data_IF_863316270796
#
_entry.id   IF_863316270796
#
_cell.length_a   1.000
_cell.length_b   1.000
_cell.length_c   1.000
_cell.angle_alpha   90.00
_cell.angle_beta   90.00
_cell.angle_gamma   90.00
#
_symmetry.space_group_name_H-M   'P 1'
#
loop_
_entity.id
_entity.type
_entity.pdbx_description
1 polymer ?
2 polymer ?
3 non-polymer ?
4 water ?
#
# COMPACT_ATOMS: atom_id res chain seq x y z
N UNK A 6 -8.62 12.42 15.20
CA UNK A 6 -7.79 11.52 14.40
C UNK A 6 -8.64 10.46 13.70
N UNK A 7 -8.01 9.72 12.79
CA UNK A 7 -8.69 8.69 12.00
C UNK A 7 -8.29 7.33 12.54
N UNK A 8 -9.29 6.51 12.87
CA UNK A 8 -9.06 5.15 13.36
C UNK A 8 -8.97 4.22 12.16
N UNK A 9 -7.74 3.91 11.74
CA UNK A 9 -7.54 3.08 10.56
C UNK A 9 -7.84 1.61 10.81
N UNK A 10 -8.00 1.19 12.06
CA UNK A 10 -8.35 -0.21 12.34
C UNK A 10 -9.75 -0.56 11.85
N UNK A 11 -10.57 0.44 11.55
CA UNK A 11 -11.92 0.21 11.03
C UNK A 11 -11.95 -0.02 9.53
N UNK A 12 -10.79 -0.11 8.87
CA UNK A 12 -10.76 -0.32 7.43
C UNK A 12 -10.28 -1.72 7.10
N UNK A 13 -10.90 -2.38 6.12
CA UNK A 13 -10.54 -3.78 5.82
C UNK A 13 -9.22 -3.94 5.09
N UNK A 14 -8.48 -2.86 4.85
CA UNK A 14 -7.18 -2.95 4.20
C UNK A 14 -6.02 -2.62 5.14
N UNK A 15 -6.29 -2.38 6.42
CA UNK A 15 -5.27 -2.00 7.38
C UNK A 15 -4.85 -3.23 8.18
N UNK A 16 -3.59 -3.63 8.02
CA UNK A 16 -3.05 -4.82 8.68
C UNK A 16 -2.24 -4.49 9.92
N UNK A 17 -2.13 -3.22 10.29
CA UNK A 17 -1.32 -2.87 11.44
C UNK A 17 0.15 -3.16 11.21
N UNK A 18 0.87 -3.38 12.30
CA UNK A 18 2.29 -3.73 12.21
C UNK A 18 2.43 -5.16 11.72
N UNK A 19 3.17 -5.36 10.62
CA UNK A 19 3.28 -6.68 10.02
C UNK A 19 4.56 -6.75 9.21
N UNK A 20 5.30 -7.85 9.36
CA UNK A 20 6.53 -8.05 8.61
C UNK A 20 6.22 -8.27 7.13
N UNK A 21 7.26 -8.15 6.31
CA UNK A 21 7.10 -8.40 4.88
C UNK A 21 6.82 -9.88 4.62
N UNK A 22 7.59 -10.77 5.25
CA UNK A 22 7.35 -12.20 5.11
C UNK A 22 5.92 -12.57 5.46
N UNK A 23 5.42 -12.03 6.58
CA UNK A 23 4.05 -12.30 6.99
C UNK A 23 3.05 -11.79 5.96
N UNK A 24 3.40 -10.74 5.22
CA UNK A 24 2.51 -10.19 4.21
C UNK A 24 2.54 -11.00 2.93
N UNK A 25 3.73 -11.45 2.52
CA UNK A 25 3.85 -12.20 1.27
C UNK A 25 3.03 -13.49 1.32
N UNK A 26 3.00 -14.15 2.47
CA UNK A 26 2.22 -15.37 2.59
C UNK A 26 0.72 -15.08 2.61
N UNK A 27 0.32 -13.93 3.15
CA UNK A 27 -1.10 -13.60 3.26
C UNK A 27 -1.70 -13.23 1.91
N UNK A 28 -0.90 -12.69 0.99
CA UNK A 28 -1.39 -12.20 -0.29
C UNK A 28 -0.99 -13.06 -1.47
N UNK A 29 -0.19 -14.11 -1.25
CA UNK A 29 0.31 -14.91 -2.37
C UNK A 29 -0.81 -15.61 -3.12
N UNK A 30 -1.88 -16.00 -2.42
CA UNK A 30 -2.94 -16.80 -3.01
C UNK A 30 -4.12 -15.98 -3.51
N UNK A 31 -4.14 -14.68 -3.27
CA UNK A 31 -5.26 -13.84 -3.67
C UNK A 31 -5.03 -13.25 -5.07
N UNK A 32 -6.11 -12.74 -5.65
CA UNK A 32 -6.08 -12.22 -7.00
C UNK A 32 -5.26 -10.93 -7.07
N UNK A 33 -4.85 -10.58 -8.29
CA UNK A 33 -4.16 -9.32 -8.51
C UNK A 33 -5.07 -8.15 -8.17
N UNK A 34 -4.52 -7.15 -7.49
CA UNK A 34 -5.30 -6.06 -6.96
C UNK A 34 -5.64 -6.19 -5.49
N UNK A 35 -5.29 -7.32 -4.87
CA UNK A 35 -5.46 -7.47 -3.43
C UNK A 35 -4.32 -6.76 -2.72
N UNK A 36 -4.66 -5.94 -1.72
CA UNK A 36 -3.69 -5.04 -1.12
C UNK A 36 -3.92 -4.94 0.38
N UNK A 37 -2.94 -4.36 1.06
CA UNK A 37 -3.05 -4.02 2.47
C UNK A 37 -2.06 -2.91 2.77
N UNK A 38 -2.41 -2.08 3.76
CA UNK A 38 -1.51 -1.07 4.29
C UNK A 38 -1.05 -1.55 5.66
N UNK A 39 0.26 -1.59 5.86
CA UNK A 39 0.84 -2.11 7.09
C UNK A 39 1.87 -1.12 7.63
N UNK A 40 2.09 -1.19 8.94
CA UNK A 40 3.18 -0.44 9.55
C UNK A 40 4.47 -1.24 9.43
N UNK A 41 5.52 -0.59 8.96
CA UNK A 41 6.81 -1.25 8.80
C UNK A 41 7.42 -1.51 10.17
N UNK A 42 7.74 -2.76 10.51
CA UNK A 42 8.27 -3.04 11.86
C UNK A 42 9.60 -2.38 12.15
N UNK A 43 10.43 -2.16 11.13
CA UNK A 43 11.74 -1.55 11.34
C UNK A 43 11.69 -0.03 11.39
N UNK A 44 10.58 0.58 10.98
CA UNK A 44 10.43 2.04 10.97
C UNK A 44 9.11 2.38 11.66
N UNK A 45 9.20 2.85 12.90
CA UNK A 45 8.00 3.14 13.67
C UNK A 45 7.21 4.28 13.03
N UNK A 46 5.89 4.10 12.97
CA UNK A 46 4.96 5.10 12.43
C UNK A 46 5.25 5.43 10.97
N UNK A 47 5.84 4.48 10.24
CA UNK A 47 5.99 4.54 8.80
C UNK A 47 5.28 3.35 8.18
N UNK A 48 4.55 3.59 7.11
CA UNK A 48 3.65 2.58 6.55
C UNK A 48 4.06 2.22 5.13
N UNK A 49 3.54 1.09 4.67
CA UNK A 49 3.82 0.59 3.33
C UNK A 49 2.55 -0.01 2.74
N UNK A 50 2.42 0.14 1.43
CA UNK A 50 1.38 -0.55 0.67
C UNK A 50 1.96 -1.85 0.15
N UNK A 51 1.23 -2.94 0.34
CA UNK A 51 1.60 -4.26 -0.17
C UNK A 51 0.49 -4.72 -1.10
N UNK A 52 0.80 -4.86 -2.39
CA UNK A 52 -0.20 -5.10 -3.43
C UNK A 52 0.20 -6.34 -4.21
N UNK A 53 -0.76 -7.23 -4.43
CA UNK A 53 -0.55 -8.38 -5.29
C UNK A 53 -0.73 -7.98 -6.75
N UNK A 54 0.27 -8.28 -7.57
CA UNK A 54 0.20 -8.00 -9.00
C UNK A 54 0.92 -9.11 -9.74
N UNK A 55 0.34 -9.54 -10.87
CA UNK A 55 0.78 -10.74 -11.57
C UNK A 55 0.80 -11.91 -10.60
N UNK A 56 2.00 -12.34 -10.21
CA UNK A 56 2.15 -13.40 -9.22
C UNK A 56 3.11 -13.01 -8.10
N UNK A 57 3.49 -11.74 -8.01
CA UNK A 57 4.36 -11.24 -6.96
C UNK A 57 3.56 -10.41 -5.97
N UNK A 58 4.21 -10.05 -4.87
CA UNK A 58 3.66 -9.13 -3.88
C UNK A 58 4.59 -7.94 -3.82
N UNK A 59 4.16 -6.81 -4.38
CA UNK A 59 4.96 -5.60 -4.39
C UNK A 59 4.79 -4.84 -3.07
N UNK A 60 5.81 -4.05 -2.73
CA UNK A 60 5.81 -3.28 -1.49
C UNK A 60 6.27 -1.86 -1.79
N UNK A 61 5.43 -0.89 -1.46
CA UNK A 61 5.65 0.52 -1.79
C UNK A 61 5.75 1.31 -0.50
N UNK A 62 6.83 2.09 -0.37
CA UNK A 62 7.00 2.94 0.80
C UNK A 62 6.02 4.10 0.77
N UNK A 63 5.35 4.34 1.90
CA UNK A 63 4.55 5.55 2.08
C UNK A 63 5.44 6.59 2.76
N UNK A 64 5.78 7.64 2.02
CA UNK A 64 6.69 8.67 2.50
C UNK A 64 5.89 9.78 3.16
N UNK A 65 6.43 10.32 4.25
CA UNK A 65 5.84 11.46 4.95
C UNK A 65 6.89 12.54 5.06
N UNK A 66 6.70 13.63 4.32
CA UNK A 66 7.69 14.70 4.26
C UNK A 66 6.97 16.03 4.11
N UNK A 67 7.34 17.00 4.94
CA UNK A 67 6.77 18.35 4.90
C UNK A 67 5.24 18.32 4.99
N UNK A 68 4.73 17.48 5.89
CA UNK A 68 3.31 17.29 6.18
C UNK A 68 2.51 16.72 5.02
N UNK A 69 3.17 16.23 3.97
CA UNK A 69 2.49 15.55 2.87
C UNK A 69 2.69 14.04 2.98
N UNK A 70 1.70 13.29 2.50
CA UNK A 70 1.75 11.84 2.46
C UNK A 70 1.71 11.41 1.00
N UNK A 71 2.64 10.55 0.60
CA UNK A 71 2.74 10.19 -0.80
C UNK A 71 3.57 8.93 -0.97
N UNK A 72 3.26 8.17 -2.03
CA UNK A 72 4.12 7.09 -2.50
C UNK A 72 4.98 7.53 -3.67
N UNK A 73 4.76 8.73 -4.21
CA UNK A 73 5.57 9.31 -5.26
C UNK A 73 5.56 10.82 -5.08
N UNK A 74 6.67 11.46 -5.44
CA UNK A 74 6.81 12.90 -5.22
C UNK A 74 5.83 13.70 -6.07
N UNK A 75 5.35 13.15 -7.18
CA UNK A 75 4.53 13.90 -8.13
C UNK A 75 3.05 13.90 -7.78
N UNK A 76 2.65 13.32 -6.65
CA UNK A 76 1.24 13.28 -6.26
C UNK A 76 1.18 13.12 -4.75
N UNK A 77 0.61 14.11 -4.06
CA UNK A 77 0.65 14.16 -2.61
C UNK A 77 -0.75 14.35 -2.04
N UNK A 78 -0.91 13.92 -0.79
CA UNK A 78 -2.20 13.91 -0.12
C UNK A 78 -2.02 14.39 1.31
N UNK A 79 -3.14 14.78 1.93
CA UNK A 79 -3.13 15.28 3.30
C UNK A 79 -3.20 14.18 4.34
N UNK A 80 -3.55 12.95 3.96
CA UNK A 80 -3.68 11.86 4.91
C UNK A 80 -3.49 10.53 4.20
N UNK A 81 -3.21 9.50 4.99
CA UNK A 81 -3.09 8.15 4.44
C UNK A 81 -4.40 7.69 3.82
N UNK A 82 -5.54 8.10 4.39
CA UNK A 82 -6.83 7.69 3.86
C UNK A 82 -7.05 8.27 2.47
N UNK A 83 -6.78 9.56 2.29
CA UNK A 83 -6.93 10.17 0.97
C UNK A 83 -5.99 9.54 -0.04
N UNK A 84 -4.80 9.12 0.40
CA UNK A 84 -3.87 8.43 -0.49
C UNK A 84 -4.45 7.10 -0.96
N UNK A 85 -4.93 6.28 -0.02
CA UNK A 85 -5.48 4.98 -0.38
C UNK A 85 -6.74 5.15 -1.21
N UNK A 86 -7.59 6.12 -0.85
CA UNK A 86 -8.82 6.33 -1.60
C UNK A 86 -8.55 6.74 -3.04
N UNK A 87 -7.47 7.49 -3.28
CA UNK A 87 -7.15 7.90 -4.64
C UNK A 87 -6.76 6.71 -5.50
N UNK A 88 -5.89 5.85 -4.99
CA UNK A 88 -5.41 4.71 -5.76
C UNK A 88 -6.40 3.55 -5.77
N UNK A 89 -7.50 3.65 -5.02
CA UNK A 89 -8.60 2.72 -5.22
C UNK A 89 -9.32 2.99 -6.54
N UNK A 90 -9.21 4.20 -7.07
CA UNK A 90 -9.85 4.58 -8.32
C UNK A 90 -8.87 4.90 -9.44
N UNK A 91 -7.60 5.14 -9.14
CA UNK A 91 -6.60 5.47 -10.14
C UNK A 91 -5.46 4.46 -10.07
N UNK A 92 -5.08 3.91 -11.22
CA UNK A 92 -4.06 2.87 -11.26
C UNK A 92 -2.71 3.41 -10.80
N UNK A 93 -1.92 2.53 -10.19
CA UNK A 93 -0.54 2.86 -9.83
C UNK A 93 0.34 3.08 -11.06
N UNK A 94 -0.14 2.72 -12.25
CA UNK A 94 0.67 2.84 -13.46
C UNK A 94 1.08 4.28 -13.74
N UNK A 95 0.29 5.26 -13.27
CA UNK A 95 0.63 6.66 -13.52
C UNK A 95 1.94 7.06 -12.86
N UNK A 96 2.41 6.29 -11.88
CA UNK A 96 3.70 6.55 -11.24
C UNK A 96 4.57 5.31 -11.12
N UNK A 97 4.07 4.14 -11.50
CA UNK A 97 4.86 2.90 -11.50
C UNK A 97 4.45 2.13 -12.75
N UNK A 98 5.25 2.27 -13.82
CA UNK A 98 4.86 1.75 -15.13
C UNK A 98 4.62 0.25 -15.11
N UNK A 99 5.27 -0.48 -14.21
CA UNK A 99 5.12 -1.92 -14.13
C UNK A 99 4.03 -2.36 -13.16
N UNK A 100 3.29 -1.42 -12.58
CA UNK A 100 2.23 -1.73 -11.62
C UNK A 100 0.91 -1.16 -12.13
N UNK A 101 0.40 -1.74 -13.22
CA UNK A 101 -0.87 -1.29 -13.79
C UNK A 101 -2.02 -1.97 -13.04
N UNK A 102 -2.33 -1.41 -11.87
CA UNK A 102 -3.46 -1.89 -11.08
C UNK A 102 -3.85 -0.80 -10.09
N UNK A 103 -5.10 -0.87 -9.64
CA UNK A 103 -5.59 -0.04 -8.56
C UNK A 103 -5.53 -0.83 -7.25
N UNK A 104 -5.87 -0.16 -6.16
CA UNK A 104 -6.05 -0.84 -4.88
C UNK A 104 -7.45 -1.42 -4.89
N UNK A 105 -7.57 -2.64 -5.41
CA UNK A 105 -8.86 -3.20 -5.80
C UNK A 105 -9.55 -3.96 -4.67
N UNK A 106 -8.86 -4.90 -4.04
CA UNK A 106 -9.48 -5.77 -3.03
C UNK A 106 -8.77 -5.63 -1.70
N UNK A 107 -9.42 -5.09 -0.66
CA UNK A 107 -8.83 -5.15 0.68
C UNK A 107 -8.62 -6.59 1.10
N UNK A 108 -7.49 -6.85 1.76
CA UNK A 108 -7.09 -8.22 2.05
C UNK A 108 -8.01 -8.92 3.04
N UNK A 109 -8.97 -8.21 3.64
CA UNK A 109 -9.98 -8.83 4.49
C UNK A 109 -11.24 -9.05 3.65
N UNK A 110 -11.20 -10.10 2.84
CA UNK A 110 -12.31 -10.45 1.97
C UNK A 110 -12.91 -11.80 2.36
N UNK B 3 14.40 -3.12 -2.40
CA UNK B 3 13.49 -3.97 -1.64
C UNK B 3 12.07 -3.42 -1.70
N UNK B 4 11.96 -2.10 -1.79
CA UNK B 4 10.67 -1.46 -2.02
C UNK B 4 10.64 -0.94 -3.45
N UNK B 5 9.44 -0.86 -4.03
CA UNK B 5 9.27 -0.45 -5.41
C UNK B 5 9.87 0.93 -5.67
N UNK B 6 9.57 1.89 -4.80
CA UNK B 6 10.05 3.25 -4.96
C UNK B 6 11.55 3.36 -5.16
N UNK B 7 12.32 3.02 -4.13
CA UNK B 7 13.78 3.07 -4.22
C UNK B 7 14.29 1.99 -5.17
X LIG C 1 -13.05 4.67 2.26
X LIG C 1 -13.87 5.39 1.34
X LIG C 1 -12.10 3.76 1.49
X LIG C 1 -11.33 2.98 2.41
X LIG D 1 -12.36 11.05 3.31
X LIG D 1 -12.15 11.95 2.22
X LIG D 1 -13.61 10.21 3.04
X LIG D 1 -13.79 9.25 4.08
#
# INVERSE_FOLDING_TARGET
>A
GPLGSEIDYTAYPWFAGNMERQQTDNLLKSHASGTYLIRERPAEAERFAISIKFNDEVKHIKVVEKDNWIHITEAKKFDSLLELVEYYQCHSLKESFKQLDTTLKYPYKSRERSAGIL
>B
KDSYVGDEA
>C hetero
1 EDO C1 O1 C2 O2
>D hetero
1 EDO C1 O1 C2 O2
#
